data_IF_994545499654
#
_entry.id   IF_994545499654
#
_cell.length_a   1.000
_cell.length_b   1.000
_cell.length_c   1.000
_cell.angle_alpha   90.00
_cell.angle_beta   90.00
_cell.angle_gamma   90.00
#
_symmetry.space_group_name_H-M   'P 1'
#
loop_
_entity.id
_entity.type
_entity.pdbx_description
1 polymer ?
#
# COMPACT_ATOMS: atom_id res chain seq x y z
N UNK A 1 -26.76 -28.13 28.62
CA UNK A 1 -25.73 -27.83 27.07
C UNK A 1 -27.38 -26.72 26.48
N UNK A 2 -26.52 -25.65 25.94
CA UNK A 2 -25.41 -25.09 25.14
C UNK A 2 -25.19 -23.90 25.85
N UNK A 3 -23.76 -23.76 25.28
CA UNK A 3 -22.96 -22.07 25.55
C UNK A 3 -23.32 -21.79 24.38
N UNK A 4 -23.98 -20.36 24.44
CA UNK A 4 -23.71 -19.64 23.07
C UNK A 4 -22.71 -18.60 23.60
N UNK A 5 -21.34 -18.97 23.05
CA UNK A 5 -20.13 -18.54 22.34
C UNK A 5 -20.43 -17.38 21.98
N UNK A 6 -20.36 -16.27 22.22
CA UNK A 6 -20.42 -14.72 21.54
C UNK A 6 -18.77 -14.99 21.07
N UNK A 7 -18.98 -14.78 19.53
CA UNK A 7 -17.65 -14.55 19.13
C UNK A 7 -16.72 -13.11 19.13
N UNK A 8 -15.73 -13.65 19.50
CA UNK A 8 -14.85 -12.84 19.98
C UNK A 8 -14.73 -12.18 18.39
N UNK A 9 -14.57 -10.85 18.23
CA UNK A 9 -14.35 -9.89 16.77
C UNK A 9 -12.65 -9.66 17.45
N UNK A 10 -11.80 -9.99 16.20
CA UNK A 10 -10.10 -9.83 16.17
C UNK A 10 -10.34 -8.55 16.21
N UNK A 11 -9.49 -7.76 17.42
CA UNK A 11 -9.80 -6.34 17.51
C UNK A 11 -8.61 -6.25 16.07
N UNK A 12 -8.93 -5.70 14.78
CA UNK A 12 -8.27 -4.69 14.12
C UNK A 12 -7.38 -3.69 14.72
N UNK A 13 -5.78 -4.38 14.31
CA UNK A 13 -4.57 -3.65 15.09
C UNK A 13 -4.28 -2.62 14.08
N UNK A 14 -5.22 -1.78 13.63
CA UNK A 14 -4.65 -0.57 12.54
C UNK A 14 -4.13 0.19 13.92
N UNK A 15 -2.64 0.90 13.70
CA UNK A 15 -2.26 1.86 14.59
C UNK A 15 -2.66 3.14 14.44
N UNK A 16 -3.50 3.76 15.22
CA UNK A 16 -3.72 4.88 15.27
C UNK A 16 -2.82 5.79 15.76
N UNK A 17 -3.12 7.13 15.26
CA UNK A 17 -2.79 8.28 15.82
C UNK A 17 -3.49 9.46 16.23
N UNK A 18 -3.10 10.21 17.10
CA UNK A 18 -4.00 11.10 18.08
C UNK A 18 -4.07 12.58 16.84
N UNK A 19 -4.18 13.35 16.23
CA UNK A 19 -4.23 14.42 15.59
C UNK A 19 -5.21 15.70 16.24
N UNK A 20 -4.43 16.68 16.63
CA UNK A 20 -5.21 17.71 17.19
C UNK A 20 -5.09 18.88 15.68
N UNK A 21 -5.76 19.65 15.13
CA UNK A 21 -5.92 20.82 14.40
C UNK A 21 -6.76 21.87 14.73
N UNK A 22 -6.32 22.87 14.63
CA UNK A 22 -6.89 24.15 15.01
C UNK A 22 -7.42 25.31 13.40
N UNK A 23 -8.34 25.53 13.49
CA UNK A 23 -8.40 26.31 11.96
C UNK A 23 -9.54 27.55 12.42
N UNK A 24 -9.41 28.36 11.52
CA UNK A 24 -10.39 29.65 11.45
C UNK A 24 -12.08 28.92 11.82
N UNK A 25 -12.31 30.01 12.13
CA UNK A 25 -14.15 29.17 12.36
C UNK A 25 -15.27 29.56 11.54
N UNK A 26 -14.83 29.98 10.65
CA UNK A 26 -15.30 30.20 9.03
C UNK A 26 -15.31 28.62 8.70
N UNK A 27 -14.16 27.80 8.53
CA UNK A 27 -13.78 26.67 8.35
C UNK A 27 -14.69 26.14 9.37
N UNK A 28 -14.62 25.83 10.33
CA UNK A 28 -15.09 24.99 11.24
C UNK A 28 -16.87 25.00 10.81
N UNK A 29 -17.11 26.11 10.70
CA UNK A 29 -19.10 26.72 10.16
C UNK A 29 -18.78 25.51 9.21
N UNK A 30 -18.26 25.90 7.89
CA UNK A 30 -18.30 24.88 6.87
C UNK A 30 -18.18 23.57 7.10
N UNK A 31 -17.23 23.40 7.68
CA UNK A 31 -17.75 21.62 8.06
C UNK A 31 -18.59 21.00 9.13
N UNK A 32 -19.02 21.83 9.80
CA UNK A 32 -20.22 21.43 10.48
C UNK A 32 -21.38 20.96 9.34
N UNK A 33 -21.33 21.83 8.25
CA UNK A 33 -22.65 22.24 7.53
C UNK A 33 -22.85 21.19 6.72
N UNK A 34 -21.18 20.58 6.08
CA UNK A 34 -21.07 19.37 4.99
C UNK A 34 -21.14 17.87 6.34
N UNK A 35 -21.22 18.08 7.97
CA UNK A 35 -21.58 17.07 8.39
C UNK A 35 -23.04 16.89 8.81
N UNK A 36 -23.89 18.09 9.01
CA UNK A 36 -24.93 18.22 8.94
C UNK A 36 -26.13 17.98 7.74
N UNK A 37 -25.45 17.86 6.35
CA UNK A 37 -25.65 17.77 5.19
C UNK A 37 -25.39 16.30 4.73
N UNK A 38 -25.10 15.38 6.03
CA UNK A 38 -24.67 13.98 6.20
C UNK A 38 -23.38 13.66 4.72
N UNK A 39 -22.68 13.95 4.68
CA UNK A 39 -21.40 14.51 3.69
C UNK A 39 -20.49 13.33 4.58
N UNK A 40 -20.36 13.74 5.42
CA UNK A 40 -19.72 13.02 6.04
C UNK A 40 -20.17 12.85 7.78
N UNK A 41 -19.80 11.79 8.10
CA UNK A 41 -20.05 11.66 9.65
C UNK A 41 -20.10 12.06 11.12
N UNK A 42 -18.69 12.81 10.88
CA UNK A 42 -18.16 13.67 11.91
C UNK A 42 -17.42 14.60 11.06
N UNK A 43 -16.78 15.87 11.80
CA UNK A 43 -16.09 16.18 11.86
C UNK A 43 -14.24 15.41 11.78
N UNK A 44 -14.14 14.39 12.38
CA UNK A 44 -12.69 13.90 12.05
C UNK A 44 -12.94 12.82 10.96
N UNK A 45 -14.10 12.48 10.31
CA UNK A 45 -14.16 11.67 9.17
C UNK A 45 -14.13 12.98 8.07
N UNK A 46 -14.32 13.75 7.74
CA UNK A 46 -14.01 15.06 7.24
C UNK A 46 -12.75 15.35 6.81
N UNK A 47 -11.87 15.53 8.56
CA UNK A 47 -10.25 16.06 8.88
C UNK A 47 -9.76 14.49 7.86
N UNK A 48 -10.16 13.38 8.49
CA UNK A 48 -9.49 12.26 7.75
C UNK A 48 -9.10 12.39 5.87
N UNK A 49 -10.35 12.72 5.32
CA UNK A 49 -10.56 12.47 4.42
C UNK A 49 -10.05 13.68 3.79
N UNK A 50 -10.07 15.28 4.42
CA UNK A 50 -9.63 16.00 3.84
C UNK A 50 -7.86 15.66 3.86
N UNK A 51 -6.83 15.33 4.79
CA UNK A 51 -5.81 15.11 4.57
C UNK A 51 -5.11 13.83 3.80
N UNK A 52 -6.32 13.04 3.51
CA UNK A 52 -5.94 12.05 2.60
C UNK A 52 -5.88 12.17 1.31
N UNK A 53 -6.75 13.13 1.06
CA UNK A 53 -7.04 14.08 -0.35
C UNK A 53 -5.70 15.06 -0.45
N UNK A 54 -5.41 15.37 0.18
CA UNK A 54 -4.49 16.18 0.56
C UNK A 54 -3.26 16.02 -0.14
N UNK A 55 -2.99 14.80 1.16
CA UNK A 55 -1.55 13.68 0.73
C UNK A 55 -1.24 13.39 -0.96
N UNK A 56 -2.59 12.90 -1.49
CA UNK A 56 -2.55 12.10 -2.65
C UNK A 56 -2.24 13.30 -3.57
N UNK A 57 -2.84 14.44 -3.70
CA UNK A 57 -2.70 15.44 -4.64
C UNK A 57 -1.36 15.78 -4.54
N UNK A 58 -0.77 16.01 -3.15
CA UNK A 58 0.67 16.20 -2.94
C UNK A 58 1.81 15.80 -3.62
N UNK A 59 1.55 14.69 -3.29
CA UNK A 59 2.72 13.41 -3.61
C UNK A 59 2.55 13.32 -5.23
N UNK A 60 1.39 13.72 -5.97
CA UNK A 60 1.27 13.63 -7.48
C UNK A 60 1.69 15.02 -8.17
N UNK A 61 1.73 16.11 -7.15
CA UNK A 61 3.00 17.00 -7.97
C UNK A 61 4.28 17.31 -7.37
N UNK A 62 4.70 15.98 -7.05
CA UNK A 62 6.20 15.97 -6.94
C UNK A 62 6.53 14.97 -7.56
N UNK A 63 6.96 15.46 -8.91
CA UNK A 63 7.71 15.37 -10.20
C UNK A 63 9.24 15.17 -9.51
N UNK A 64 9.42 14.00 -8.77
CA UNK A 64 11.37 13.46 -8.92
C UNK A 64 11.73 14.36 -10.04
N UNK A 65 12.42 14.74 -10.11
CA UNK A 65 13.79 15.66 -10.89
C UNK A 65 14.56 14.44 -11.22
N UNK A 66 14.06 13.05 -12.17
CA UNK A 66 15.27 12.43 -12.09
C UNK A 66 16.60 13.01 -12.75
N UNK A 67 17.41 12.94 -12.17
CA UNK A 67 19.16 13.82 -12.80
C UNK A 67 19.82 12.10 -13.21
N UNK A 68 20.51 12.72 -14.10
CA UNK A 68 21.26 11.27 -14.28
C UNK A 68 22.61 10.72 -13.23
N UNK A 69 22.44 11.47 -12.29
CA UNK A 69 23.12 11.16 -11.64
C UNK A 69 22.21 10.43 -10.36
N UNK A 70 21.22 10.50 -9.91
CA UNK A 70 20.35 9.95 -9.61
C UNK A 70 20.30 8.09 -9.94
N UNK A 71 19.81 7.70 -11.02
CA UNK A 71 19.93 7.03 -12.09
C UNK A 71 20.98 5.80 -11.73
N UNK A 72 22.58 6.71 -11.77
CA UNK A 72 23.62 5.86 -11.83
C UNK A 72 23.67 5.27 -10.14
N UNK A 73 23.42 6.63 -9.16
CA UNK A 73 23.19 5.96 -7.86
C UNK A 73 22.17 4.73 -7.95
N UNK A 74 21.08 4.44 -8.65
CA UNK A 74 19.87 3.22 -8.39
C UNK A 74 20.81 2.30 -9.14
N UNK A 75 21.46 2.26 -9.75
CA UNK A 75 21.84 0.58 -10.77
C UNK A 75 23.77 0.56 -9.74
N UNK A 76 24.02 1.79 -9.22
CA UNK A 76 25.34 1.23 -8.25
C UNK A 76 24.48 0.32 -7.09
N UNK A 77 23.43 0.87 -6.45
CA UNK A 77 22.54 0.10 -5.15
C UNK A 77 22.47 -1.82 -5.64
N UNK A 78 21.62 -1.20 -7.11
CA UNK A 78 20.66 -2.40 -7.69
C UNK A 78 21.94 -3.48 -7.50
N UNK A 79 23.35 -2.89 -8.26
CA UNK A 79 24.66 -4.14 -8.25
C UNK A 79 25.30 -4.46 -7.07
N UNK A 80 25.03 -3.21 -5.88
CA UNK A 80 25.34 -4.02 -4.39
C UNK A 80 24.18 -4.97 -3.88
N UNK A 81 22.82 -4.94 -4.43
CA UNK A 81 21.94 -5.71 -3.45
C UNK A 81 21.83 -6.71 -4.40
N UNK A 82 21.99 -6.65 -5.85
CA UNK A 82 21.69 -7.75 -6.66
C UNK A 82 23.00 -8.31 -7.38
N UNK A 83 23.73 -8.95 -6.90
CA UNK A 83 25.00 -9.22 -7.38
C UNK A 83 24.60 -9.89 -8.97
N UNK A 84 25.01 -9.59 -10.13
CA UNK A 84 24.74 -10.11 -11.23
C UNK A 84 25.02 -11.59 -11.10
N UNK A 85 24.25 -12.39 -11.18
CA UNK A 85 24.27 -13.50 -11.58
C UNK A 85 25.19 -13.91 -12.61
N UNK A 86 26.42 -14.81 -12.18
CA UNK A 86 27.09 -15.93 -12.99
C UNK A 86 26.31 -16.63 -14.03
N UNK A 87 26.67 -16.35 -15.37
CA UNK A 87 25.70 -17.07 -16.77
C UNK A 87 25.60 -18.47 -15.82
N UNK A 88 26.49 -19.29 -15.02
CA UNK A 88 25.97 -20.69 -14.68
C UNK A 88 24.78 -20.32 -14.02
N UNK A 89 24.46 -19.76 -13.19
CA UNK A 89 23.39 -18.99 -12.27
C UNK A 89 22.67 -18.70 -13.08
N UNK A 90 22.62 -17.98 -13.46
CA UNK A 90 21.16 -17.58 -14.76
C UNK A 90 20.96 -18.82 -15.50
N UNK A 91 21.35 -19.60 -15.86
CA UNK A 91 21.19 -21.12 -16.95
C UNK A 91 20.43 -22.00 -15.56
N UNK A 92 21.03 -22.06 -14.60
CA UNK A 92 20.24 -22.56 -12.99
C UNK A 92 18.61 -22.05 -12.66
N UNK A 93 18.36 -20.61 -12.87
CA UNK A 93 17.44 -20.19 -12.45
C UNK A 93 16.65 -20.30 -14.08
N UNK A 94 16.94 -20.19 -15.11
CA UNK A 94 16.09 -20.48 -16.49
C UNK A 94 16.00 -22.12 -16.46
N UNK A 95 17.03 -23.00 -16.00
CA UNK A 95 15.90 -24.22 -15.75
C UNK A 95 15.32 -24.45 -14.52
N UNK A 96 15.32 -24.39 -13.65
CA UNK A 96 14.36 -24.03 -12.24
C UNK A 96 12.88 -23.48 -12.90
N UNK A 97 12.90 -22.31 -13.73
CA UNK A 97 11.81 -21.89 -14.10
C UNK A 97 11.12 -23.03 -15.26
N UNK A 98 11.53 -23.42 -15.87
CA UNK A 98 11.86 -24.50 -16.89
C UNK A 98 10.81 -25.36 -16.56
N UNK A 99 11.61 -26.33 -15.44
CA UNK A 99 11.08 -27.43 -14.77
C UNK A 99 9.77 -27.25 -13.80
N UNK A 100 9.71 -26.15 -13.26
CA UNK A 100 8.39 -25.46 -12.58
C UNK A 100 7.22 -25.25 -13.62
N UNK A 101 7.42 -24.55 -14.98
CA UNK A 101 6.63 -24.76 -15.83
C UNK A 101 6.13 -26.42 -16.42
N UNK A 102 6.78 -26.79 -15.74
CA UNK A 102 6.72 -28.12 -16.95
C UNK A 102 5.68 -29.17 -15.78
N UNK A 103 5.84 -29.52 -14.25
CA UNK A 103 5.39 -29.76 -13.52
C UNK A 103 3.92 -29.07 -13.18
N UNK A 104 3.94 -27.55 -13.26
CA UNK A 104 2.56 -26.78 -12.95
C UNK A 104 1.40 -27.19 -14.56
N UNK A 105 1.97 -27.97 -15.89
CA UNK A 105 1.15 -28.27 -16.43
C UNK A 105 1.15 -29.57 -16.35
N UNK A 106 2.01 -30.95 -16.30
CA UNK A 106 1.62 -32.10 -15.75
C UNK A 106 0.58 -32.11 -14.42
N UNK A 107 0.44 -31.27 -13.92
CA UNK A 107 -0.38 -31.38 -12.70
C UNK A 107 -2.20 -30.74 -12.98
N UNK A 108 -2.26 -30.12 -14.57
CA UNK A 108 -3.43 -30.01 -15.02
C UNK A 108 -3.79 -30.73 -15.76
N UNK A 109 -2.79 -31.82 -16.66
CA UNK A 109 -3.67 -33.08 -17.83
C UNK A 109 -4.06 -34.37 -16.67
N UNK A 110 -3.79 -34.51 -15.35
CA UNK A 110 -3.85 -35.43 -14.53
C UNK A 110 -4.79 -35.46 -14.17
N UNK A 111 -5.77 -34.66 -14.06
CA UNK A 111 -7.12 -34.29 -13.07
C UNK A 111 -8.33 -34.26 -14.10
N UNK A 112 -8.44 -35.09 -15.29
CA UNK A 112 -9.10 -35.31 -16.28
C UNK A 112 -9.88 -36.27 -16.69
#
# INVERSE_FOLDING_TARGET
MEVLKAGKKKPSTKRTVHVSVRAPENVIKAINLLVDLGLFKDKSDFINYALQETVRKYLSSIKLEITPELIDKYFELLEKASPRLSEEEILKVLGDVLNERRTEKETQEGSG
#
